data_IF_158300406247
#
_entry.id   IF_158300406247
#
_cell.length_a   1.000
_cell.length_b   1.000
_cell.length_c   1.000
_cell.angle_alpha   90.00
_cell.angle_beta   90.00
_cell.angle_gamma   90.00
#
_symmetry.space_group_name_H-M   'P 1'
#
loop_
_entity.id
_entity.type
_entity.pdbx_description
1 polymer ?
#
# COMPACT_ATOMS: atom_id res chain seq x y z
N UNK A 1 21.54 -11.37 -7.35
CA UNK A 1 21.43 -9.84 -6.55
C UNK A 1 20.41 -9.54 -6.13
N UNK A 2 19.88 -8.73 -4.70
CA UNK A 2 18.78 -8.46 -4.08
C UNK A 2 17.69 -7.26 -4.22
N UNK A 3 16.84 -7.80 -4.30
CA UNK A 3 15.78 -6.48 -4.90
C UNK A 3 14.59 -6.29 -3.87
N UNK A 4 13.93 -5.45 -3.76
CA UNK A 4 12.63 -5.13 -3.35
C UNK A 4 11.35 -4.53 -4.34
N UNK A 5 10.00 -5.17 -3.63
CA UNK A 5 9.48 -4.27 -4.61
C UNK A 5 9.16 -2.29 -3.92
N UNK A 6 9.36 -1.37 -4.48
CA UNK A 6 9.52 -0.34 -4.23
C UNK A 6 8.13 0.06 -3.90
N UNK A 7 8.55 1.20 -2.99
CA UNK A 7 7.23 1.58 -1.73
C UNK A 7 6.24 2.32 -3.07
N UNK A 8 6.33 3.03 -3.72
CA UNK A 8 5.67 3.59 -4.64
C UNK A 8 4.46 2.55 -5.46
N UNK A 9 4.17 1.46 -5.32
CA UNK A 9 3.66 0.19 -5.41
C UNK A 9 2.99 -0.66 -4.52
N UNK A 10 1.51 -0.27 -4.58
CA UNK A 10 1.01 -1.30 -3.81
C UNK A 10 -0.04 -2.66 -4.20
N UNK A 11 0.64 -3.77 -3.46
CA UNK A 11 -0.06 -4.53 -3.89
C UNK A 11 -1.60 -5.51 -2.88
N UNK A 12 -2.48 -5.38 -3.58
CA UNK A 12 -3.75 -5.67 -2.91
C UNK A 12 -4.83 -6.56 -3.74
N UNK A 13 -5.01 -7.55 -2.60
CA UNK A 13 -5.91 -8.62 -2.87
C UNK A 13 -7.52 -8.39 -2.62
N UNK A 14 -7.84 -8.30 -3.71
CA UNK A 14 -9.56 -7.68 -3.53
C UNK A 14 -10.31 -8.94 -3.20
N UNK A 15 -11.26 -8.77 -3.47
CA UNK A 15 -12.62 -9.77 -2.99
C UNK A 15 -12.60 -10.95 -4.68
N UNK A 16 -12.94 -12.06 -4.82
CA UNK A 16 -13.52 -12.51 -5.74
C UNK A 16 -12.37 -12.85 -6.72
N UNK A 17 -10.60 -13.11 -6.11
CA UNK A 17 -9.53 -13.66 -6.44
C UNK A 17 -9.21 -12.64 -7.54
N UNK A 18 -9.40 -11.44 -7.26
CA UNK A 18 -9.18 -10.22 -7.99
C UNK A 18 -7.75 -9.56 -7.45
N UNK A 19 -6.69 -9.12 -7.81
CA UNK A 19 -5.39 -8.92 -7.85
C UNK A 19 -5.00 -7.85 -8.52
N UNK A 20 -4.78 -6.37 -7.46
CA UNK A 20 -4.59 -5.24 -7.96
C UNK A 20 -2.92 -5.07 -7.21
N UNK A 21 -1.95 -4.28 -8.39
CA UNK A 21 -0.72 -3.24 -8.64
C UNK A 21 -1.47 -2.14 -8.95
N UNK A 22 -1.21 -1.19 -7.53
CA UNK A 22 -1.55 0.57 -7.50
C UNK A 22 -0.48 1.07 -7.61
N UNK A 23 0.02 1.88 -8.32
CA UNK A 23 1.15 2.92 -8.52
C UNK A 23 1.10 4.73 -7.90
N UNK A 24 1.52 4.88 -6.58
CA UNK A 24 1.29 5.61 -6.10
C UNK A 24 1.93 6.97 -6.51
N UNK A 25 2.49 7.07 -7.81
CA UNK A 25 3.16 8.35 -8.44
C UNK A 25 2.39 8.65 -9.12
N UNK A 26 1.59 7.48 -10.13
CA UNK A 26 1.24 7.81 -11.25
C UNK A 26 -0.60 8.01 -11.06
N UNK A 27 -1.16 7.40 -9.81
CA UNK A 27 -2.28 6.99 -9.22
C UNK A 27 -3.19 6.53 -10.66
N UNK A 28 -2.18 5.10 -10.59
CA UNK A 28 -2.92 3.81 -11.14
C UNK A 28 -3.14 2.82 -11.07
N UNK A 29 -4.04 2.55 -11.20
CA UNK A 29 -4.49 0.94 -10.87
C UNK A 29 -4.56 -0.27 -11.99
N UNK A 30 -3.56 -1.26 -11.62
CA UNK A 30 -3.75 -2.44 -12.76
C UNK A 30 -4.16 -3.48 -12.33
N UNK A 31 -5.03 -4.36 -13.56
CA UNK A 31 -5.64 -6.01 -12.14
C UNK A 31 -4.48 -6.45 -13.02
N UNK A 32 -3.68 -7.38 -12.24
CA UNK A 32 -2.68 -8.08 -12.44
C UNK A 32 -3.25 -10.04 -12.20
N UNK A 33 -2.27 -11.10 -12.76
CA UNK A 33 -2.66 -12.32 -12.45
C UNK A 33 -2.55 -12.65 -11.25
N UNK A 34 -3.25 -13.94 -10.65
CA UNK A 34 -2.44 -14.16 -9.60
C UNK A 34 -0.91 -14.85 -9.00
N UNK A 35 -0.14 -15.46 -10.63
CA UNK A 35 0.55 -15.57 -11.13
C UNK A 35 2.00 -14.35 -10.61
N UNK A 36 1.45 -12.96 -11.02
CA UNK A 36 2.37 -11.70 -10.95
C UNK A 36 2.01 -11.28 -9.74
N UNK A 37 1.01 -11.28 -9.53
CA UNK A 37 0.81 -11.26 -7.68
C UNK A 37 1.59 -11.57 -6.57
N UNK A 38 1.87 -13.24 -7.19
CA UNK A 38 2.54 -13.90 -6.37
C UNK A 38 4.15 -13.61 -6.00
N UNK A 39 4.71 -13.50 -7.28
CA UNK A 39 6.24 -13.20 -7.64
C UNK A 39 6.36 -11.62 -6.98
N UNK A 40 5.81 -10.93 -7.40
CA UNK A 40 5.66 -9.71 -6.54
C UNK A 40 5.20 -9.53 -4.90
N UNK A 41 4.67 -10.05 -4.25
CA UNK A 41 4.49 -10.52 -3.00
C UNK A 41 5.33 -11.20 -2.16
N UNK A 42 6.73 -11.81 -2.70
CA UNK A 42 7.80 -12.15 -2.69
C UNK A 42 8.90 -10.79 -2.27
N UNK A 43 9.10 -9.90 -3.40
CA UNK A 43 9.79 -8.94 -3.41
C UNK A 43 9.35 -7.72 -2.40
N UNK A 44 7.95 -7.82 -1.74
CA UNK A 44 6.81 -6.94 -0.91
C UNK A 44 7.61 -7.72 0.23
N UNK A 45 7.64 -8.85 0.94
CA UNK A 45 7.66 -9.19 2.01
C UNK A 45 9.00 -9.84 2.71
N UNK A 46 10.28 -9.50 1.64
CA UNK A 46 11.78 -10.05 1.64
C UNK A 46 12.49 -9.01 0.83
N UNK A 47 13.28 -9.09 0.87
CA UNK A 47 14.40 -8.59 -0.39
C UNK A 47 14.74 -9.92 -0.35
N UNK A 48 14.34 -10.21 -2.01
CA UNK A 48 14.73 -11.65 -2.73
C UNK A 48 15.71 -11.57 -4.09
N UNK A 49 16.31 -12.50 -4.26
CA UNK A 49 17.14 -12.80 -5.69
C UNK A 49 16.23 -13.02 -6.87
N UNK A 50 16.42 -12.07 -8.15
CA UNK A 50 15.95 -12.30 -9.32
C UNK A 50 16.77 -14.11 -9.67
N UNK A 51 17.39 -14.28 -9.26
CA UNK A 51 18.12 -15.74 -9.85
C UNK A 51 17.96 -16.83 -8.93
N UNK A 52 17.33 -16.92 -7.83
CA UNK A 52 16.67 -17.45 -7.00
C UNK A 52 15.06 -17.88 -7.11
N UNK A 53 14.80 -16.41 -7.91
CA UNK A 53 13.29 -16.41 -8.46
C UNK A 53 13.37 -18.02 -9.43
N UNK A 54 14.49 -17.43 -10.97
CA UNK A 54 14.57 -18.32 -11.75
C UNK A 54 14.70 -20.24 -11.01
N UNK A 55 15.97 -20.24 -10.42
CA UNK A 55 15.58 -21.48 -10.17
C UNK A 55 15.07 -22.38 -9.31
N UNK A 56 13.82 -21.90 -8.16
CA UNK A 56 12.58 -22.32 -8.27
C UNK A 56 12.08 -22.23 -9.06
N UNK A 57 11.15 -21.66 -9.22
CA UNK A 57 10.56 -21.44 -10.54
C UNK A 57 10.57 -22.39 -12.11
N UNK A 58 12.02 -22.44 -12.15
CA UNK A 58 12.14 -23.79 -13.09
C UNK A 58 12.57 -24.93 -12.82
N UNK A 59 12.84 -25.22 -11.68
CA UNK A 59 12.64 -26.18 -11.15
C UNK A 59 10.68 -27.08 -11.04
N UNK A 60 9.95 -26.51 -11.16
CA UNK A 60 8.51 -26.02 -11.33
C UNK A 60 7.81 -26.45 -12.01
N UNK A 61 8.66 -26.08 -12.92
CA UNK A 61 8.59 -25.84 -14.40
C UNK A 61 7.29 -25.02 -14.87
N UNK A 62 7.73 -23.92 -14.00
CA UNK A 62 6.41 -22.35 -14.14
C UNK A 62 7.32 -21.13 -15.29
N UNK A 63 6.94 -21.37 -16.84
CA UNK A 63 7.81 -19.85 -17.17
C UNK A 63 7.58 -18.78 -16.45
N UNK A 64 8.21 -17.87 -16.63
CA UNK A 64 8.73 -16.45 -16.03
C UNK A 64 8.86 -15.82 -17.60
N UNK A 65 8.63 -16.12 -18.48
CA UNK A 65 8.40 -14.86 -19.97
C UNK A 65 7.66 -13.75 -19.56
N UNK A 66 6.40 -13.82 -19.25
CA UNK A 66 5.48 -13.09 -19.44
C UNK A 66 5.39 -12.04 -18.16
N UNK A 67 6.48 -12.65 -16.75
CA UNK A 67 6.92 -11.42 -15.86
C UNK A 67 8.01 -10.68 -16.54
N UNK A 68 9.02 -11.30 -17.30
CA UNK A 68 10.41 -10.12 -17.77
C UNK A 68 9.67 -9.26 -18.60
N UNK A 69 8.79 -9.76 -19.79
CA UNK A 69 7.97 -8.71 -20.61
C UNK A 69 7.31 -7.57 -19.83
N UNK A 70 7.10 -8.31 -18.34
CA UNK A 70 6.07 -7.33 -17.40
C UNK A 70 7.38 -6.23 -16.45
N UNK A 71 8.40 -6.47 -16.47
CA UNK A 71 8.77 -5.74 -15.91
C UNK A 71 9.94 -4.80 -16.49
N UNK A 72 10.14 -5.37 -18.12
CA UNK A 72 10.78 -4.25 -19.20
C UNK A 72 9.77 -3.07 -19.75
N UNK A 73 8.80 -3.39 -19.67
CA UNK A 73 7.94 -2.17 -19.76
C UNK A 73 8.45 -0.45 -18.73
N UNK A 74 8.41 0.04 -19.32
CA UNK A 74 9.07 1.80 -19.15
C UNK A 74 8.16 2.15 -18.57
N UNK A 75 7.01 1.74 -18.22
CA UNK A 75 6.29 2.27 -17.13
C UNK A 75 6.22 1.54 -15.96
N UNK A 76 6.80 0.43 -15.97
CA UNK A 76 7.46 -0.45 -14.40
C UNK A 76 9.15 -0.29 -14.12
N UNK A 77 9.67 0.47 -14.85
CA UNK A 77 10.76 0.41 -14.68
C UNK A 77 11.61 0.15 -13.43
N UNK A 78 10.50 1.06 -12.15
CA UNK A 78 10.85 1.30 -11.01
C UNK A 78 10.12 0.44 -10.04
N UNK A 79 9.79 -0.63 -10.41
CA UNK A 79 8.92 -1.51 -9.73
C UNK A 79 9.52 -2.29 -9.04
N UNK A 80 10.89 -2.72 -8.97
CA UNK A 80 11.91 -3.31 -8.66
C UNK A 80 13.06 -2.74 -7.87
N UNK A 81 13.19 -2.45 -6.97
CA UNK A 81 14.54 -1.66 -6.48
C UNK A 81 15.58 -2.50 -5.19
N UNK A 82 16.68 -2.25 -5.72
CA UNK A 82 17.93 -2.60 -5.11
C UNK A 82 17.82 -2.81 -3.58
N UNK A 83 18.03 -3.52 -3.12
CA UNK A 83 17.24 -4.05 -1.40
C UNK A 83 18.45 -3.12 -0.24
N UNK A 84 18.51 -2.35 -0.11
CA UNK A 84 19.30 -1.19 0.69
C UNK A 84 18.93 -1.66 2.37
N UNK A 85 18.14 -1.66 2.13
CA UNK A 85 18.14 -2.22 3.89
C UNK A 85 17.03 -3.60 3.86
N UNK A 86 17.13 -4.43 5.05
CA UNK A 86 16.00 -5.29 5.43
C UNK A 86 14.78 -4.58 5.88
N UNK A 87 13.64 -4.90 5.20
CA UNK A 87 12.27 -4.44 5.51
C UNK A 87 11.59 -5.76 6.75
N UNK A 88 12.05 -5.41 7.75
CA UNK A 88 11.54 -6.27 9.02
C UNK A 88 10.28 -7.00 8.83
N UNK A 89 9.98 -7.93 9.84
CA UNK A 89 8.51 -8.81 9.42
C UNK A 89 7.49 -8.33 9.51
N UNK A 90 6.87 -8.52 8.39
CA UNK A 90 5.95 -7.95 7.65
C UNK A 90 4.73 -8.37 8.87
N UNK A 91 3.98 -7.29 9.50
CA UNK A 91 3.30 -7.36 10.19
C UNK A 91 2.17 -8.01 9.48
N UNK A 92 1.21 -8.94 9.35
CA UNK A 92 0.03 -9.13 9.02
C UNK A 92 -0.96 -8.81 9.87
N UNK A 93 -1.79 -7.32 8.82
CA UNK A 93 -3.20 -7.07 9.08
C UNK A 93 -4.17 -7.89 9.81
N UNK A 94 -4.72 -7.62 11.45
CA UNK A 94 -5.61 -8.87 11.85
C UNK A 94 -6.83 -8.29 10.91
N UNK A 95 -7.56 -9.22 9.53
CA UNK A 95 -8.45 -8.71 8.92
C UNK A 95 -9.32 -9.50 10.43
N UNK A 96 -10.87 -8.63 10.74
CA UNK A 96 -11.96 -9.47 11.14
C UNK A 96 -12.60 -10.99 10.31
N UNK A 97 -12.73 -11.67 11.00
CA UNK A 97 -13.36 -12.92 10.34
C UNK A 97 -14.67 -12.76 9.97
N UNK A 98 -15.32 -11.90 10.65
CA UNK A 98 -16.95 -11.83 10.50
C UNK A 98 -17.50 -10.52 9.50
N UNK A 99 -16.55 -10.43 8.36
CA UNK A 99 -16.65 -9.77 7.36
C UNK A 99 -18.20 -9.94 6.58
N UNK A 100 -18.87 -8.92 5.81
CA UNK A 100 -19.77 -9.40 4.93
C UNK A 100 -18.64 -9.84 3.42
N UNK A 101 -19.04 -10.55 2.44
CA UNK A 101 -18.70 -10.62 1.31
C UNK A 101 -18.30 -9.27 0.40
N UNK A 102 -19.07 -8.31 0.62
CA UNK A 102 -19.01 -7.31 0.06
C UNK A 102 -17.83 -6.13 0.58
N UNK A 103 -17.56 -6.21 1.63
CA UNK A 103 -16.76 -5.67 2.32
C UNK A 103 -15.19 -5.55 2.03
N UNK A 104 -15.04 -4.35 1.70
CA UNK A 104 -13.20 -4.19 1.37
C UNK A 104 -12.60 -4.81 2.54
N UNK A 105 -11.46 -5.34 2.29
CA UNK A 105 -10.55 -5.52 3.79
C UNK A 105 -9.64 -4.18 4.46
N UNK A 106 -9.91 -3.24 3.26
CA UNK A 106 -8.83 -2.34 3.79
C UNK A 106 -9.05 -1.14 3.13
N UNK A 107 -9.88 0.45 3.30
CA UNK A 107 -9.93 1.26 2.44
C UNK A 107 -9.13 1.61 1.42
N UNK A 108 -9.39 2.34 0.36
CA UNK A 108 -8.75 3.14 -0.54
C UNK A 108 -8.23 4.07 -0.30
N UNK A 109 -9.38 5.01 0.02
CA UNK A 109 -8.74 6.22 0.70
C UNK A 109 -9.23 6.76 1.76
N UNK A 110 -8.25 7.19 2.48
CA UNK A 110 -8.76 8.06 3.59
C UNK A 110 -8.47 9.30 4.22
N UNK A 111 -9.60 10.26 4.11
CA UNK A 111 -9.91 11.63 4.13
C UNK A 111 -9.58 11.87 5.81
N UNK A 112 -8.63 13.16 6.46
CA UNK A 112 -8.66 13.17 7.77
C UNK A 112 -9.05 15.02 7.61
N UNK A 113 -10.10 14.72 8.35
CA UNK A 113 -10.76 16.33 9.05
C UNK A 113 -10.22 16.71 10.29
N UNK A 114 -8.86 17.15 9.89
CA UNK A 114 -7.90 17.41 11.21
C UNK A 114 -8.64 18.44 12.26
N UNK A 115 -9.16 19.46 11.58
CA UNK A 115 -10.22 20.26 12.28
C UNK A 115 -11.42 20.57 11.58
N UNK A 116 -12.28 21.08 12.66
CA UNK A 116 -13.76 21.36 12.02
C UNK A 116 -13.48 23.29 12.03
N UNK A 117 -12.91 23.75 12.46
CA UNK A 117 -12.50 24.98 12.59
C UNK A 117 -12.09 25.27 11.41
N UNK A 118 -12.33 26.72 10.48
CA UNK A 118 -12.20 26.97 9.51
C UNK A 118 -12.41 28.48 9.83
N UNK A 119 -11.56 29.58 9.52
CA UNK A 119 -11.52 31.14 9.82
C UNK A 119 -12.28 31.46 8.89
N UNK A 120 -13.33 30.81 8.29
CA UNK A 120 -13.71 31.30 6.74
C UNK A 120 -15.41 31.15 6.73
N UNK A 121 -16.35 31.71 5.97
CA UNK A 121 -17.39 31.49 5.80
C UNK A 121 -18.06 31.29 4.63
N UNK A 122 -17.42 29.74 3.78
CA UNK A 122 -17.71 29.81 2.79
C UNK A 122 -19.57 28.81 2.76
N UNK A 123 -20.28 30.16 1.78
CA UNK A 123 -21.69 29.40 1.26
C UNK A 123 -22.16 27.73 1.38
N UNK A 124 -20.83 27.17 0.36
CA UNK A 124 -21.39 26.39 0.18
C UNK A 124 -20.50 25.02 0.98
N UNK A 125 -20.02 25.51 2.12
CA UNK A 125 -19.41 24.27 3.10
C UNK A 125 -20.49 24.32 3.67
N UNK A 126 -20.07 22.13 3.68
CA UNK A 126 -21.00 21.75 4.47
C UNK A 126 -20.89 21.23 6.11
N UNK A 127 -19.90 21.60 6.72
CA UNK A 127 -19.23 22.01 7.81
C UNK A 127 -19.93 22.38 8.77
N UNK A 128 -20.31 23.97 8.38
CA UNK A 128 -20.65 24.90 8.61
C UNK A 128 -19.60 25.82 9.23
N UNK A 129 -19.38 27.53 8.23
CA UNK A 129 -18.57 27.69 8.65
C UNK A 129 -18.69 27.85 10.20
N UNK A 130 -16.71 28.64 10.71
CA UNK A 130 -16.86 28.71 12.13
C UNK A 130 -17.70 28.13 13.14
N UNK A 131 -17.51 26.50 13.46
CA UNK A 131 -18.64 26.06 14.39
C UNK A 131 -18.33 26.83 15.92
N UNK A 132 -19.55 26.87 16.82
CA UNK A 132 -19.21 27.44 17.92
C UNK A 132 -19.30 26.83 18.91
N UNK A 133 -19.00 25.47 18.97
CA UNK A 133 -18.90 24.42 20.16
C UNK A 133 -17.47 24.05 19.92
N UNK A 134 -16.98 23.43 21.15
CA UNK A 134 -15.77 22.80 21.59
C UNK A 134 -15.23 21.97 20.79
N UNK A 135 -14.14 22.05 19.95
CA UNK A 135 -13.56 20.58 19.13
C UNK A 135 -12.30 20.39 19.86
N UNK A 136 -12.24 19.12 20.13
CA UNK A 136 -11.22 18.29 20.19
C UNK A 136 -10.04 18.60 19.24
N UNK A 137 -9.03 19.34 19.71
CA UNK A 137 -7.37 18.99 18.60
C UNK A 137 -7.37 17.77 18.88
N UNK A 138 -6.87 17.00 17.62
CA UNK A 138 -6.12 15.83 17.66
C UNK A 138 -4.68 15.93 17.84
N UNK A 139 -4.26 15.45 19.10
CA UNK A 139 -2.83 15.70 19.30
C UNK A 139 -1.96 14.67 18.33
N UNK A 140 -0.47 14.75 19.05
CA UNK A 140 0.28 14.09 18.39
C UNK A 140 0.73 12.67 19.01
N UNK A 141 0.43 12.37 20.02
CA UNK A 141 -0.37 10.64 20.17
C UNK A 141 -1.36 10.00 19.38
N UNK A 142 -3.08 11.07 19.24
CA UNK A 142 -3.70 10.60 18.50
C UNK A 142 -3.42 9.81 16.75
N UNK A 143 -2.48 11.37 16.61
CA UNK A 143 -1.52 11.03 15.21
C UNK A 143 -0.41 9.83 14.81
N UNK A 144 0.18 9.72 16.08
CA UNK A 144 1.16 8.19 15.93
C UNK A 144 0.11 6.90 16.09
N UNK A 145 -1.18 6.99 16.81
CA UNK A 145 -1.77 6.15 17.21
C UNK A 145 -2.59 5.59 15.51
N UNK A 146 -3.28 6.41 14.86
CA UNK A 146 -3.63 6.88 13.73
C UNK A 146 -3.10 6.24 12.45
N UNK A 147 -1.64 6.82 12.50
CA UNK A 147 -0.59 6.30 12.00
C UNK A 147 -0.16 4.89 11.81
N UNK A 148 -0.07 4.31 12.82
CA UNK A 148 0.43 2.87 13.83
C UNK A 148 -0.77 1.85 12.65
N UNK A 149 -1.95 2.34 13.01
CA UNK A 149 -2.95 1.81 12.42
C UNK A 149 -3.11 1.20 10.97
N UNK A 150 -2.53 2.54 10.03
CA UNK A 150 -2.54 2.44 8.88
C UNK A 150 -1.44 1.46 8.48
N UNK A 151 -0.42 1.88 8.74
CA UNK A 151 1.24 0.96 8.50
C UNK A 151 0.72 -0.33 8.95
N UNK A 152 -0.22 -1.16 10.28
CA UNK A 152 -0.55 -2.21 10.30
C UNK A 152 -1.77 -2.33 9.18
N UNK A 153 -2.75 -1.94 8.79
CA UNK A 153 -3.58 -1.65 7.52
C UNK A 153 -2.89 -2.30 6.42
N UNK A 154 -1.09 -1.94 5.78
CA UNK A 154 -0.75 -1.94 4.71
C UNK A 154 -1.60 -0.42 4.11
N UNK A 155 -1.76 0.61 4.46
CA UNK A 155 -1.92 1.49 3.76
C UNK A 155 -0.93 2.86 3.99
N UNK A 156 0.12 2.77 4.40
CA UNK A 156 1.16 3.79 5.09
C UNK A 156 2.52 2.02 4.88
N UNK A 157 3.57 2.66 4.20
CA UNK A 157 5.28 2.31 4.79
C UNK A 157 5.43 3.11 5.92
N UNK A 158 5.70 2.08 6.74
CA UNK A 158 7.14 2.51 8.26
C UNK A 158 7.82 3.93 7.55
N UNK A 159 8.79 3.68 6.54
CA UNK A 159 9.62 4.83 5.61
C UNK A 159 8.91 5.91 5.66
N UNK A 160 7.38 5.78 5.06
CA UNK A 160 6.71 6.98 5.31
C UNK A 160 6.54 8.28 6.07
N UNK A 161 7.05 7.75 7.50
CA UNK A 161 6.31 8.65 8.94
C UNK A 161 7.44 9.03 9.36
N UNK A 162 8.85 9.53 8.45
CA UNK A 162 10.02 9.78 8.74
C UNK A 162 10.91 10.71 8.09
N UNK A 163 10.02 11.72 7.22
CA UNK A 163 10.35 12.90 6.73
C UNK A 163 9.51 14.12 7.10
N UNK A 164 10.11 14.36 8.02
CA UNK A 164 9.73 16.37 8.31
C UNK A 164 8.56 16.81 9.16
N UNK A 165 8.61 16.25 10.72
CA UNK A 165 8.20 17.41 11.60
C UNK A 165 8.80 17.95 12.88
#
# INVERSE_FOLDING_TARGET
MLYTLNNNYVLRQELNDCYRLYNKKTLRSYTISYKLFFILEQFRKQSYSLEHLIEEFNVRNIDLSDFYHFIEKDEFFDLLVMANNFKGPFVKYKISKDLSSYTAYSPERVDFLITKHCNLACKHCFEGSSPSFEVKRISSSDTDRILSQFVSAKLLQKSEMRKDI
#
